data_IF_743652242051
#
_entry.id   IF_743652242051
#
_cell.length_a   1.000
_cell.length_b   1.000
_cell.length_c   1.000
_cell.angle_alpha   90.00
_cell.angle_beta   90.00
_cell.angle_gamma   90.00
#
_symmetry.space_group_name_H-M   'P 1'
#
loop_
_entity.id
_entity.type
_entity.pdbx_description
1 polymer ?
#
# COMPACT_ATOMS: atom_id res chain seq x y z
N UNK A 1 10.80 45.76 -18.64
CA UNK A 1 11.69 44.80 -17.74
C UNK A 1 11.10 43.36 -17.10
N UNK A 2 9.57 43.75 -16.64
CA UNK A 2 9.02 42.72 -15.74
C UNK A 2 8.55 42.05 -16.12
N UNK A 3 7.89 41.76 -17.39
CA UNK A 3 6.77 40.59 -17.89
C UNK A 3 7.84 39.00 -18.69
N UNK A 4 9.40 39.35 -18.09
CA UNK A 4 10.44 37.95 -18.96
C UNK A 4 10.67 37.78 -17.19
N UNK A 5 10.67 38.24 -16.11
CA UNK A 5 10.38 37.56 -14.57
C UNK A 5 9.04 36.71 -14.70
N UNK A 6 8.31 37.20 -14.89
CA UNK A 6 7.01 36.12 -14.86
C UNK A 6 6.96 35.16 -15.17
N UNK A 7 7.57 35.24 -16.56
CA UNK A 7 7.15 34.19 -17.59
C UNK A 7 8.12 32.48 -16.86
N UNK A 8 9.22 33.39 -16.68
CA UNK A 8 9.85 32.37 -15.85
C UNK A 8 9.76 31.40 -14.50
N UNK A 9 9.08 32.22 -13.83
CA UNK A 9 8.10 31.86 -12.38
C UNK A 9 7.12 31.08 -13.04
N UNK A 10 6.41 31.42 -13.77
CA UNK A 10 5.56 30.38 -14.17
C UNK A 10 5.68 28.96 -14.95
N UNK A 11 6.87 28.81 -15.49
CA UNK A 11 7.36 27.61 -16.02
C UNK A 11 7.72 27.08 -15.13
N UNK A 12 9.17 27.69 -14.33
CA UNK A 12 9.10 26.95 -13.03
C UNK A 12 8.55 25.83 -12.03
N UNK A 13 7.00 27.17 -12.02
CA UNK A 13 5.82 26.32 -11.18
C UNK A 13 5.17 25.12 -11.72
N UNK A 14 5.01 24.96 -13.28
CA UNK A 14 4.72 24.15 -13.78
C UNK A 14 5.62 22.95 -13.80
N UNK A 15 6.67 23.36 -13.88
CA UNK A 15 8.13 21.89 -13.80
C UNK A 15 7.39 21.21 -12.36
N UNK A 16 7.51 22.26 -11.50
CA UNK A 16 7.65 21.40 -9.58
C UNK A 16 6.25 20.70 -9.80
N UNK A 17 5.12 21.38 -10.28
CA UNK A 17 3.62 20.41 -10.07
C UNK A 17 3.80 19.49 -10.34
N UNK A 18 4.58 19.64 -12.07
CA UNK A 18 4.40 18.30 -12.49
C UNK A 18 5.56 17.21 -12.14
N UNK A 19 6.60 17.45 -11.69
CA UNK A 19 7.58 17.02 -10.84
C UNK A 19 6.75 15.78 -9.78
N UNK A 20 5.70 16.54 -8.71
CA UNK A 20 5.36 16.27 -7.79
C UNK A 20 4.20 15.26 -8.10
N UNK A 21 3.43 15.50 -9.30
CA UNK A 21 2.32 14.56 -9.52
C UNK A 21 3.01 13.53 -9.82
N UNK A 22 3.91 13.49 -10.58
CA UNK A 22 4.91 12.23 -10.81
C UNK A 22 5.13 11.32 -9.70
N UNK A 23 6.17 12.39 -8.83
CA UNK A 23 6.58 11.49 -8.09
C UNK A 23 5.54 10.69 -7.18
N UNK A 24 4.00 11.54 -6.61
CA UNK A 24 3.14 10.91 -6.09
C UNK A 24 2.65 9.48 -7.10
N UNK A 25 3.06 9.48 -8.25
CA UNK A 25 1.48 8.61 -8.91
C UNK A 25 2.93 7.56 -8.98
N UNK A 26 4.31 7.87 -8.88
CA UNK A 26 5.52 6.65 -8.67
C UNK A 26 5.14 6.03 -7.20
N UNK A 27 5.39 6.70 -6.51
CA UNK A 27 5.00 5.61 -4.92
C UNK A 27 4.47 5.06 -5.03
N UNK A 28 2.71 5.88 -5.52
CA UNK A 28 1.59 4.81 -5.40
C UNK A 28 1.95 3.81 -6.00
N UNK A 29 2.42 3.75 -7.26
CA UNK A 29 2.37 2.36 -8.02
C UNK A 29 3.52 1.60 -7.06
N UNK A 30 5.06 1.76 -6.63
CA UNK A 30 5.93 0.84 -5.88
C UNK A 30 4.71 0.58 -4.67
N UNK A 31 4.33 0.91 -3.73
CA UNK A 31 3.50 0.39 -3.24
C UNK A 31 2.33 -0.35 -3.06
N UNK A 32 2.07 -0.36 -4.11
CA UNK A 32 0.82 -1.56 -4.91
C UNK A 32 1.43 -2.41 -5.15
N UNK A 33 2.55 -2.63 -6.21
CA UNK A 33 3.43 -3.88 -6.59
C UNK A 33 4.27 -4.49 -5.24
N UNK A 34 4.88 -3.92 -4.75
CA UNK A 34 5.46 -4.17 -3.10
C UNK A 34 3.94 -5.00 -2.25
N UNK A 35 2.91 -4.43 -2.10
CA UNK A 35 1.56 -5.09 -1.20
C UNK A 35 1.26 -6.03 -2.04
N UNK A 36 1.23 -6.28 -3.42
CA UNK A 36 0.64 -7.68 -4.44
C UNK A 36 1.71 -8.20 -4.45
N UNK A 37 2.92 -8.40 -4.17
CA UNK A 37 4.03 -9.32 -4.06
C UNK A 37 4.07 -9.90 -2.46
N UNK A 38 3.60 -9.25 -1.73
CA UNK A 38 3.69 -8.89 -0.25
C UNK A 38 2.34 -9.87 0.27
N UNK A 39 1.19 -9.81 -0.82
CA UNK A 39 0.35 -10.66 -0.52
C UNK A 39 -0.03 -12.09 -1.40
N UNK A 40 1.21 -12.35 -1.90
CA UNK A 40 1.50 -13.64 -2.75
C UNK A 40 0.60 -13.52 -3.82
N UNK A 41 0.09 -12.01 -4.88
CA UNK A 41 -1.49 -12.59 -5.40
C UNK A 41 -1.06 -11.56 -6.54
N UNK A 42 -1.41 -12.11 -7.95
CA UNK A 42 -0.69 -11.11 -9.19
C UNK A 42 -1.31 -9.86 -9.47
N UNK A 43 -1.91 -9.15 -8.41
CA UNK A 43 -2.02 -7.23 -8.35
C UNK A 43 -3.47 -7.51 -7.46
N UNK A 44 -3.46 -6.64 -6.76
CA UNK A 44 -4.33 -5.89 -6.20
C UNK A 44 -5.48 -5.42 -6.65
N UNK A 45 -6.26 -6.14 -6.56
CA UNK A 45 -8.51 -5.75 -6.75
C UNK A 45 -8.18 -4.30 -7.35
N UNK A 46 -9.06 -4.18 -8.07
CA UNK A 46 -9.36 -2.78 -9.03
C UNK A 46 -9.74 -1.81 -8.34
N UNK A 47 -10.91 -2.47 -7.18
CA UNK A 47 -11.13 -0.78 -6.33
C UNK A 47 -10.57 -1.26 -4.86
N UNK A 48 -9.36 -1.91 -4.82
CA UNK A 48 -8.82 -1.32 -3.60
C UNK A 48 -7.40 -0.60 -3.60
N UNK A 49 -8.11 0.67 -2.66
CA UNK A 49 -7.56 2.37 -2.63
C UNK A 49 -6.45 1.95 -1.90
N UNK A 50 -5.32 2.32 -2.00
CA UNK A 50 -4.32 2.46 -1.19
C UNK A 50 -4.65 4.04 -0.43
N UNK A 51 -5.06 3.88 0.96
CA UNK A 51 -5.18 5.34 1.95
C UNK A 51 -3.92 5.91 2.39
N UNK A 52 -3.26 5.10 3.09
CA UNK A 52 -2.02 5.43 3.89
C UNK A 52 -1.80 4.13 4.10
N UNK A 53 0.32 4.56 3.64
CA UNK A 53 1.41 3.22 4.01
C UNK A 53 2.05 3.92 4.73
N UNK A 54 2.36 3.86 6.14
CA UNK A 54 3.63 3.72 6.97
C UNK A 54 4.57 2.68 6.89
N UNK A 55 5.88 3.16 6.72
CA UNK A 55 7.02 2.30 6.58
C UNK A 55 7.15 3.05 8.20
N UNK A 56 7.62 1.78 9.27
CA UNK A 56 8.13 2.66 10.87
C UNK A 56 9.43 2.86 10.81
N UNK A 57 10.13 4.04 10.19
CA UNK A 57 11.07 4.51 9.73
C UNK A 57 11.90 4.40 11.55
N UNK A 58 12.03 3.47 12.08
CA UNK A 58 12.79 3.55 13.40
C UNK A 58 12.67 2.57 14.40
N UNK A 59 13.37 1.78 14.59
CA UNK A 59 13.72 0.78 15.77
C UNK A 59 12.89 -0.02 16.56
N UNK A 60 13.29 -1.14 16.81
CA UNK A 60 12.27 -2.16 17.81
C UNK A 60 11.28 -2.64 17.04
N UNK A 61 10.71 -2.68 16.14
CA UNK A 61 9.25 -3.17 15.67
C UNK A 61 9.91 -4.34 15.00
N UNK A 62 9.35 -5.42 14.87
CA UNK A 62 9.01 -6.70 13.67
C UNK A 62 8.33 -5.96 12.46
N UNK A 63 7.35 -5.10 12.49
CA UNK A 63 6.55 -4.88 11.59
C UNK A 63 7.47 -3.89 10.25
N UNK A 64 7.49 -4.68 9.28
CA UNK A 64 8.52 -3.54 7.66
C UNK A 64 7.31 -2.48 7.52
N UNK A 65 5.73 -2.73 7.16
CA UNK A 65 5.36 -1.64 7.23
C UNK A 65 3.67 -2.47 7.17
N UNK A 66 2.96 -0.82 7.23
CA UNK A 66 1.25 -1.00 7.36
C UNK A 66 0.59 -0.33 6.38
N UNK A 67 -0.32 -0.88 5.93
CA UNK A 67 -0.80 -0.43 4.64
C UNK A 67 -2.13 -0.33 5.00
N UNK A 68 -3.30 0.62 4.54
CA UNK A 68 -4.64 1.01 5.14
C UNK A 68 -5.16 0.88 3.56
N UNK A 69 -6.32 0.40 3.31
CA UNK A 69 -6.98 0.32 1.92
C UNK A 69 -8.23 0.14 2.19
N UNK A 70 -9.10 0.88 1.36
CA UNK A 70 -10.16 1.03 1.33
C UNK A 70 -10.93 -0.09 -0.07
N UNK A 71 -11.81 -0.96 0.53
CA UNK A 71 -11.89 -1.88 -0.98
C UNK A 71 -13.54 -2.18 -0.77
N UNK A 72 -13.99 -2.73 -1.60
CA UNK A 72 -15.11 -3.23 -1.91
C UNK A 72 -15.65 -4.49 -1.36
N UNK A 73 -16.50 -4.87 -0.56
CA UNK A 73 -16.43 -5.84 -0.04
C UNK A 73 -16.37 -7.17 -0.50
N UNK A 74 -17.11 -7.09 -2.11
CA UNK A 74 -16.85 -8.58 -2.73
C UNK A 74 -15.64 -8.92 -3.26
N UNK A 75 -14.72 -7.56 -3.25
CA UNK A 75 -13.21 -7.96 -3.55
C UNK A 75 -12.35 -8.30 -2.78
N UNK A 76 -13.03 -7.99 -1.15
CA UNK A 76 -12.04 -7.89 0.13
C UNK A 76 -11.61 -9.72 -0.07
N UNK A 77 -12.14 -10.87 -0.92
CA UNK A 77 -11.85 -12.27 -0.60
C UNK A 77 -10.40 -12.27 -1.51
N UNK A 78 -10.25 -11.13 -2.44
CA UNK A 78 -9.42 -11.35 -3.13
C UNK A 78 -7.80 -10.78 -2.74
N UNK A 79 -7.97 -10.53 -2.12
CA UNK A 79 -6.77 -10.01 -1.03
C UNK A 79 -6.52 -10.87 -0.29
N UNK A 80 -7.07 -12.07 0.10
CA UNK A 80 -6.65 -13.37 0.79
C UNK A 80 -6.45 -14.51 -0.24
N UNK A 81 -6.66 -14.21 -1.12
CA UNK A 81 -5.74 -15.47 -2.15
C UNK A 81 -4.52 -16.01 -2.44
N UNK A 82 -3.49 -14.94 -1.72
CA UNK A 82 -2.42 -15.84 -2.16
C UNK A 82 -2.00 -16.39 -1.20
N UNK A 83 -2.31 -16.65 -0.02
CA UNK A 83 -2.21 -17.29 1.33
C UNK A 83 -2.94 -18.30 2.21
N UNK A 84 -2.87 -19.49 2.24
CA UNK A 84 -3.69 -19.95 3.34
C UNK A 84 -3.70 -18.99 4.72
N UNK A 85 -4.78 -18.41 5.09
CA UNK A 85 -5.03 -17.58 6.02
C UNK A 85 -5.83 -17.90 7.12
N UNK A 86 -5.47 -18.06 8.35
CA UNK A 86 -5.99 -18.57 9.66
C UNK A 86 -7.04 -17.14 9.75
N UNK A 87 -8.34 -17.46 10.14
CA UNK A 87 -9.31 -16.83 10.88
C UNK A 87 -9.40 -16.18 12.20
N UNK A 88 -9.71 -15.12 12.79
CA UNK A 88 -9.64 -14.47 14.21
C UNK A 88 -10.47 -13.56 13.93
N UNK A 89 -11.70 -13.81 13.94
CA UNK A 89 -13.18 -13.12 13.92
C UNK A 89 -13.11 -12.01 13.01
N UNK A 90 -12.38 -10.63 13.07
CA UNK A 90 -11.66 -9.49 12.15
C UNK A 90 -10.94 -9.66 11.69
N UNK A 91 -9.61 -10.37 11.80
CA UNK A 91 -8.24 -11.01 11.70
C UNK A 91 -7.90 -12.01 10.42
N UNK A 92 -7.40 -12.14 9.93
CA UNK A 92 -6.86 -12.98 8.98
C UNK A 92 -5.22 -13.10 8.72
N UNK A 93 -5.06 -14.20 9.20
CA UNK A 93 -3.20 -14.16 9.69
C UNK A 93 -2.77 -15.29 8.27
N UNK A 94 -2.10 -15.00 7.87
CA UNK A 94 -1.05 -15.97 7.23
C UNK A 94 0.54 -15.99 7.48
N UNK A 95 1.18 -17.10 7.52
CA UNK A 95 2.07 -17.45 8.21
C UNK A 95 3.07 -18.30 6.99
N UNK A 96 3.79 -17.89 5.86
CA UNK A 96 4.42 -18.59 5.45
C UNK A 96 4.92 -19.44 5.73
N UNK A 97 5.24 -21.36 5.03
CA UNK A 97 6.03 -21.62 5.17
C UNK A 97 7.25 -21.63 5.01
N UNK A 98 7.91 -20.64 4.16
CA UNK A 98 9.12 -19.79 3.94
C UNK A 98 9.24 -18.75 3.57
N UNK A 99 10.22 -18.01 3.96
CA UNK A 99 9.77 -16.49 3.42
C UNK A 99 11.02 -16.31 2.49
N UNK A 100 10.27 -16.48 1.22
CA UNK A 100 10.92 -15.97 -0.34
C UNK A 100 10.79 -15.01 -0.54
N UNK A 101 9.70 -13.55 -0.34
CA UNK A 101 9.71 -12.31 -0.08
C UNK A 101 9.05 -12.30 0.56
N UNK A 102 9.52 -11.22 1.61
CA UNK A 102 8.36 -10.73 2.79
C UNK A 102 8.44 -11.63 4.33
N UNK A 103 7.54 -11.24 5.29
CA UNK A 103 7.28 -12.32 6.42
C UNK A 103 5.98 -12.71 6.57
N UNK A 104 5.75 -12.51 7.89
CA UNK A 104 3.90 -12.86 8.16
C UNK A 104 3.32 -11.56 8.11
N UNK A 105 1.96 -12.21 7.23
CA UNK A 105 1.01 -10.74 6.72
C UNK A 105 0.08 -11.34 7.78
N UNK A 106 -0.63 -9.87 8.38
CA UNK A 106 -2.20 -9.95 8.82
C UNK A 106 -2.73 -8.73 8.29
N UNK A 107 -4.03 -9.34 7.50
CA UNK A 107 -4.88 -8.54 7.06
C UNK A 107 -5.66 -8.47 8.07
N UNK A 108 -6.68 -6.92 9.28
CA UNK A 108 -7.36 -6.73 9.59
C UNK A 108 -8.00 -5.98 8.93
N UNK A 109 -9.67 -6.51 9.31
CA UNK A 109 -10.97 -5.78 8.85
C UNK A 109 -11.72 -5.27 9.18
N UNK A 110 -12.79 -4.40 8.88
CA UNK A 110 -14.09 -3.74 9.41
C UNK A 110 -15.33 -4.84 9.56
N UNK A 111 -15.92 -4.54 10.05
CA UNK A 111 -16.72 -5.32 10.23
C UNK A 111 -17.92 -5.47 8.58
N UNK A 112 -17.86 -4.90 8.54
CA UNK A 112 -18.64 -4.69 6.87
C UNK A 112 -17.19 -4.81 5.50
N UNK A 113 -16.13 -5.43 5.72
CA UNK A 113 -15.15 -5.83 4.66
C UNK A 113 -15.03 -4.71 3.87
N UNK A 114 -15.33 -3.50 3.71
CA UNK A 114 -14.86 -2.26 2.96
C UNK A 114 -13.47 -1.72 3.15
N UNK A 115 -13.25 -1.56 4.52
CA UNK A 115 -11.69 -1.42 4.67
C UNK A 115 -10.60 -2.54 4.74
N UNK A 116 -9.46 -2.56 4.76
CA UNK A 116 -8.16 -3.83 5.20
C UNK A 116 -7.56 -3.46 6.03
N UNK A 117 -6.50 -3.34 6.57
CA UNK A 117 -5.15 -2.69 7.15
C UNK A 117 -4.41 -4.13 6.99
N UNK A 118 -3.29 -4.02 6.36
CA UNK A 118 -2.32 -4.70 5.96
C UNK A 118 -1.10 -4.61 6.61
N UNK A 119 -0.52 -5.55 7.68
CA UNK A 119 0.32 -5.25 8.31
C UNK A 119 1.49 -6.85 8.30
N UNK A 120 2.63 -6.24 7.52
CA UNK A 120 3.40 -6.86 7.09
C UNK A 120 4.87 -7.07 8.34
N UNK A 121 5.22 -8.58 8.70
CA UNK A 121 5.77 -8.65 9.37
C UNK A 121 7.31 -9.41 9.11
N UNK A 122 8.43 -8.88 9.16
CA UNK A 122 9.55 -9.67 9.32
C UNK A 122 10.24 -10.21 10.39
N UNK A 123 10.15 -11.63 10.57
CA UNK A 123 10.49 -12.11 12.17
C UNK A 123 12.38 -12.94 11.62
#
# INVERSE_FOLDING_TARGET
>A
MLAGKYTVAFIAALVCAGAWVALGVYDRHSYRVGLASDLNIPRLPGSARIVHCDSPTGIVTDVVYKCILDISSDDFPLLLRGYDYRHYGYSYEARPKQFKSGGNVLVTSNSSLTQATIDVYIE
#
